data_IF_650197524400
#
_entry.id   IF_650197524400
#
_cell.length_a   1.000
_cell.length_b   1.000
_cell.length_c   1.000
_cell.angle_alpha   90.00
_cell.angle_beta   90.00
_cell.angle_gamma   90.00
#
_symmetry.space_group_name_H-M   'P 1'
#
loop_
_entity.id
_entity.type
_entity.pdbx_description
1 polymer ?
#
# COMPACT_ATOMS: atom_id res chain seq x y z
N UNK A 1 18.02 3.20 1.88
CA UNK A 1 16.81 3.88 2.08
C UNK A 1 15.82 3.85 1.01
N UNK A 2 14.82 4.11 0.86
CA UNK A 2 13.63 3.74 0.31
C UNK A 2 14.17 5.03 -1.60
N UNK A 3 13.61 3.80 -2.46
CA UNK A 3 13.92 4.78 -3.79
C UNK A 3 12.42 5.16 -4.65
N UNK A 4 12.16 6.44 -4.80
CA UNK A 4 11.33 7.12 -5.21
C UNK A 4 10.96 7.16 -6.75
N UNK A 5 9.92 6.77 -7.46
CA UNK A 5 10.01 7.51 -8.85
C UNK A 5 8.47 7.93 -8.65
N UNK A 6 8.13 9.42 -9.10
CA UNK A 6 7.02 10.05 -9.25
C UNK A 6 6.16 9.68 -10.43
N UNK A 7 4.56 9.85 -11.01
CA UNK A 7 4.68 9.64 -12.43
C UNK A 7 5.14 7.98 -12.94
N UNK A 8 4.91 7.24 -11.94
CA UNK A 8 5.53 5.93 -12.53
C UNK A 8 4.95 4.83 -13.40
N UNK A 9 3.63 5.21 -13.13
CA UNK A 9 2.52 4.56 -14.61
C UNK A 9 2.38 5.29 -15.15
N UNK A 10 1.81 5.35 -16.79
CA UNK A 10 1.36 6.19 -17.58
C UNK A 10 -0.19 6.80 -17.20
N UNK A 11 -0.68 7.77 -17.59
CA UNK A 11 -1.71 8.04 -17.06
C UNK A 11 -3.12 7.35 -17.11
N UNK A 12 -3.19 6.54 -18.86
CA UNK A 12 -3.98 5.86 -18.36
C UNK A 12 -4.23 4.44 -17.24
N UNK A 13 -2.99 3.81 -17.39
CA UNK A 13 -2.78 3.08 -16.56
C UNK A 13 -3.09 3.17 -15.10
N UNK A 14 -2.55 4.59 -14.55
CA UNK A 14 -3.01 4.87 -13.13
C UNK A 14 -4.36 5.07 -13.16
N UNK A 15 -5.16 5.75 -14.06
CA UNK A 15 -6.54 5.78 -14.29
C UNK A 15 -7.30 4.69 -13.87
N UNK A 16 -6.89 3.70 -14.76
CA UNK A 16 -7.64 2.49 -14.46
C UNK A 16 -7.20 1.95 -12.89
N UNK A 17 -5.69 2.44 -12.90
CA UNK A 17 -5.85 1.42 -11.20
C UNK A 17 -7.33 2.07 -9.82
N UNK A 18 -6.56 3.22 -10.08
CA UNK A 18 -7.46 4.58 -9.71
C UNK A 18 -8.83 4.32 -9.62
N UNK A 19 -9.31 3.84 -10.79
CA UNK A 19 -11.08 3.56 -11.09
C UNK A 19 -11.53 2.46 -10.56
N UNK A 20 -10.47 1.21 -10.24
CA UNK A 20 -10.69 0.22 -9.80
C UNK A 20 -10.75 0.28 -8.04
N UNK A 21 -9.92 1.42 -7.29
CA UNK A 21 -10.09 1.18 -5.87
C UNK A 21 -10.75 2.39 -5.35
N UNK A 22 -11.48 3.50 -6.24
CA UNK A 22 -12.22 4.48 -5.64
C UNK A 22 -13.56 4.21 -6.36
N UNK A 23 -14.00 2.54 -6.84
CA UNK A 23 -15.20 2.26 -7.02
C UNK A 23 -15.59 2.35 -5.89
N UNK A 24 -16.96 3.00 -5.61
CA UNK A 24 -18.12 2.68 -4.36
C UNK A 24 -19.03 0.74 -4.31
N UNK A 25 -18.31 -0.03 -4.98
CA UNK A 25 -18.89 -1.02 -5.24
C UNK A 25 -17.33 -2.39 -4.67
N UNK A 26 -16.48 -1.63 -4.48
CA UNK A 26 -15.36 -2.63 -4.25
C UNK A 26 -15.49 -3.00 -2.76
N UNK A 27 -15.15 -3.93 -2.42
CA UNK A 27 -15.81 -4.49 -1.40
C UNK A 27 -14.24 -4.69 -0.21
N UNK A 28 -14.28 -3.95 0.83
CA UNK A 28 -13.30 -4.15 1.55
C UNK A 28 -13.26 -4.46 3.10
N UNK A 29 -12.62 -5.34 3.74
CA UNK A 29 -12.16 -5.99 4.62
C UNK A 29 -11.68 -4.60 6.05
N UNK A 30 -12.67 -4.52 6.47
CA UNK A 30 -12.20 -4.14 7.95
C UNK A 30 -10.67 -5.05 8.80
N UNK A 31 -9.73 -4.49 9.11
CA UNK A 31 -9.06 -4.78 10.13
C UNK A 31 -8.99 -3.56 11.09
N UNK A 32 -8.35 -4.58 11.94
CA UNK A 32 -7.94 -4.59 13.49
C UNK A 32 -6.78 -4.47 14.13
N UNK A 33 -5.69 -3.47 14.30
CA UNK A 33 -4.05 -3.57 14.32
C UNK A 33 -3.22 -3.24 12.99
N UNK A 34 -2.76 -2.21 13.02
CA UNK A 34 -2.39 -1.90 11.13
C UNK A 34 -1.28 -2.88 10.85
N UNK A 35 -0.62 -3.10 12.10
CA UNK A 35 1.14 -3.02 12.03
C UNK A 35 0.71 -5.03 12.73
N UNK A 36 0.43 -4.98 13.97
CA UNK A 36 0.60 -6.15 14.96
C UNK A 36 -0.95 -6.31 15.07
N UNK A 37 -0.97 -6.72 16.53
CA UNK A 37 -2.48 -7.55 16.81
C UNK A 37 -2.96 -6.52 17.28
N UNK A 38 -4.15 -5.78 17.26
CA UNK A 38 -4.81 -4.58 18.31
C UNK A 38 -4.45 -4.44 19.38
N UNK A 39 -4.01 -3.44 19.80
CA UNK A 39 -3.51 -2.61 21.01
C UNK A 39 -4.60 -2.11 21.50
N UNK A 40 -5.96 -1.82 21.19
CA UNK A 40 -6.49 -1.28 22.12
C UNK A 40 -7.13 0.04 21.68
N UNK A 41 -6.24 0.66 20.61
CA UNK A 41 -6.35 2.08 20.24
C UNK A 41 -7.85 2.15 19.39
N UNK A 42 -8.64 3.15 19.17
CA UNK A 42 -10.00 3.27 18.65
C UNK A 42 -9.05 3.44 17.27
N UNK A 43 -8.45 3.68 17.05
CA UNK A 43 -8.00 4.55 15.50
C UNK A 43 -6.66 3.32 15.27
N UNK A 44 -6.75 2.38 15.70
CA UNK A 44 -5.66 0.99 15.07
C UNK A 44 -6.97 0.56 14.42
N UNK A 45 -7.11 0.56 13.12
CA UNK A 45 -7.66 -0.10 12.16
C UNK A 45 -7.38 0.55 10.55
N UNK A 46 -8.04 -0.25 9.97
CA UNK A 46 -8.11 0.02 8.29
C UNK A 46 -8.51 -0.80 7.38
N UNK A 47 -9.20 -0.57 6.36
CA UNK A 47 -9.63 -1.59 5.09
C UNK A 47 -8.86 -2.05 4.42
N UNK A 48 -8.67 -3.29 4.10
CA UNK A 48 -8.20 -4.15 3.12
C UNK A 48 -8.92 -4.58 1.93
N UNK A 49 -8.17 -4.53 0.83
CA UNK A 49 -8.55 -5.28 -0.29
C UNK A 49 -7.59 -6.06 -0.67
N UNK A 50 -7.13 -7.62 -0.73
CA UNK A 50 -6.17 -8.07 -1.31
C UNK A 50 -6.58 -8.70 -2.53
N UNK A 51 -5.99 -8.64 -3.43
CA UNK A 51 -6.06 -8.11 -5.26
C UNK A 51 -5.50 -9.94 -5.00
N UNK A 52 -4.21 -10.42 -4.45
CA UNK A 52 -3.19 -11.48 -4.88
C UNK A 52 -2.31 -11.93 -3.32
N UNK A 53 -2.11 -12.79 -3.45
CA UNK A 53 -1.42 -13.44 -2.71
C UNK A 53 -1.21 -15.02 -3.02
N UNK A 54 -0.20 -15.42 -3.49
CA UNK A 54 -0.31 -16.65 -4.04
C UNK A 54 -1.11 -17.17 -4.66
N UNK A 55 -2.46 -16.97 -5.17
CA UNK A 55 -3.75 -16.86 -5.58
C UNK A 55 -4.58 -15.89 -6.21
N UNK A 56 -5.25 -16.08 -6.95
CA UNK A 56 -6.11 -14.24 -7.50
C UNK A 56 -7.19 -14.76 -6.17
N UNK A 57 -7.58 -13.48 -5.30
CA UNK A 57 -8.03 -12.73 -4.22
C UNK A 57 -9.23 -11.93 -4.90
N UNK A 58 -9.35 -11.45 -6.25
CA UNK A 58 -10.44 -10.05 -6.51
C UNK A 58 -10.46 -10.56 -7.96
N UNK A 59 -11.81 -10.08 -8.20
CA UNK A 59 -12.19 -10.05 -9.81
C UNK A 59 -11.01 -9.20 -10.46
N UNK A 60 -10.58 -8.06 -10.11
CA UNK A 60 -9.93 -6.72 -10.57
C UNK A 60 -8.45 -7.91 -11.00
N UNK A 61 -8.29 -8.97 -10.48
CA UNK A 61 -6.61 -9.87 -10.09
C UNK A 61 -6.24 -9.19 -11.88
N UNK A 62 -6.75 -9.55 -12.86
CA UNK A 62 -6.54 -9.83 -14.08
C UNK A 62 -5.84 -8.69 -14.63
N UNK A 63 -6.36 -7.62 -14.71
CA UNK A 63 -6.20 -6.31 -14.82
C UNK A 63 -5.13 -5.77 -14.03
N UNK A 64 -5.27 -5.49 -12.89
CA UNK A 64 -3.81 -5.00 -12.20
C UNK A 64 -2.60 -5.81 -12.75
N UNK A 65 -2.38 -7.30 -12.62
CA UNK A 65 -1.13 -8.02 -13.03
C UNK A 65 -0.89 -7.52 -14.63
N UNK A 66 -1.66 -7.37 -15.44
CA UNK A 66 -1.44 -7.21 -16.49
C UNK A 66 -0.24 -5.58 -16.27
N UNK A 67 -0.78 -4.81 -15.86
CA UNK A 67 -0.22 -3.76 -15.34
C UNK A 67 1.45 -3.47 -14.58
N UNK A 68 1.30 -4.56 -13.65
CA UNK A 68 2.29 -4.57 -12.68
C UNK A 68 3.77 -5.81 -13.42
N UNK A 69 2.81 -6.79 -13.74
CA UNK A 69 3.50 -8.28 -14.26
C UNK A 69 4.62 -7.54 -14.89
N UNK A 70 4.44 -6.89 -16.03
CA UNK A 70 6.10 -6.36 -16.94
C UNK A 70 6.74 -5.68 -16.21
N UNK A 71 6.37 -4.69 -15.36
CA UNK A 71 7.54 -4.05 -14.54
C UNK A 71 8.42 -5.02 -13.79
N UNK A 72 7.41 -5.95 -13.18
CA UNK A 72 8.17 -6.74 -11.91
C UNK A 72 8.75 -8.51 -12.79
N UNK A 73 8.72 -8.84 -14.27
CA UNK A 73 9.22 -9.89 -15.01
C UNK A 73 9.96 -10.32 -14.58
N UNK A 74 11.37 -9.69 -13.91
CA UNK A 74 12.35 -10.47 -13.01
C UNK A 74 12.30 -11.28 -12.15
N UNK A 75 10.84 -10.77 -12.03
CA UNK A 75 10.62 -11.43 -9.83
C UNK A 75 9.19 -11.99 -9.83
N UNK A 76 9.16 -12.76 -8.41
CA UNK A 76 7.54 -13.46 -8.42
C UNK A 76 6.91 -12.70 -7.80
N UNK A 77 5.57 -11.79 -8.26
CA UNK A 77 4.80 -11.34 -7.05
C UNK A 77 4.76 -12.82 -6.42
N UNK A 78 4.31 -11.79 -4.93
CA UNK A 78 3.91 -12.88 -3.84
C UNK A 78 2.89 -12.45 -2.82
N UNK A 79 2.41 -11.27 -3.39
CA UNK A 79 1.35 -10.31 -2.67
C UNK A 79 0.81 -8.96 -3.35
N UNK A 80 -0.48 -8.49 -3.67
CA UNK A 80 -0.97 -7.38 -3.68
C UNK A 80 -2.25 -6.95 -3.10
N UNK A 81 -2.24 -5.79 -2.62
CA UNK A 81 -2.62 -5.08 -1.42
C UNK A 81 -3.33 -3.95 -1.58
N UNK A 82 -4.28 -3.60 -1.49
CA UNK A 82 -4.80 -1.73 -1.30
C UNK A 82 -5.38 -1.55 0.04
N UNK A 83 -4.60 -0.95 0.95
CA UNK A 83 -4.46 -0.41 2.14
C UNK A 83 -5.36 0.96 1.57
N UNK A 84 -6.75 1.06 2.93
CA UNK A 84 -7.30 2.23 2.64
C UNK A 84 -7.19 2.92 4.25
N UNK A 85 -6.81 4.02 4.72
CA UNK A 85 -7.09 4.31 6.24
C UNK A 85 -7.81 5.61 5.85
N UNK A 86 -8.99 5.81 7.11
CA UNK A 86 -9.77 6.65 6.69
C UNK A 86 -8.80 8.06 7.30
N UNK A 87 -9.99 9.30 7.42
CA UNK A 87 -9.68 10.09 7.99
C UNK A 87 -9.75 10.47 9.23
N UNK A 88 -8.91 11.07 10.07
CA UNK A 88 -9.00 11.41 11.68
C UNK A 88 -8.73 13.10 11.28
N UNK A 89 -8.92 13.52 13.05
CA UNK A 89 -8.43 15.20 13.29
C UNK A 89 -6.79 14.89 12.85
N UNK A 90 -6.39 14.33 13.42
CA UNK A 90 -4.78 14.12 13.49
C UNK A 90 -4.17 13.27 12.81
N UNK A 91 -3.03 13.21 12.20
CA UNK A 91 -2.13 12.16 11.78
C UNK A 91 -1.63 11.21 12.80
N UNK A 92 -2.51 9.95 12.58
CA UNK A 92 -2.18 9.03 13.67
C UNK A 92 -1.04 8.04 12.68
N UNK A 93 0.10 8.22 13.47
CA UNK A 93 1.06 7.07 13.08
C UNK A 93 1.04 5.56 13.42
N UNK A 94 0.65 4.90 12.74
CA UNK A 94 0.44 3.58 12.80
C UNK A 94 1.51 2.82 13.47
N UNK A 95 2.00 0.85 13.85
CA UNK A 95 3.13 0.74 14.47
C UNK A 95 4.10 0.28 13.77
N UNK A 96 5.29 0.37 13.94
CA UNK A 96 6.75 -0.23 13.22
C UNK A 96 5.95 -1.76 12.72
N UNK A 97 6.30 -1.94 11.50
CA UNK A 97 6.64 -3.17 11.27
C UNK A 97 7.07 -3.65 10.19
N UNK A 98 7.38 -5.01 9.76
CA UNK A 98 7.98 -5.44 8.25
C UNK A 98 6.68 -6.15 7.77
N UNK A 99 6.77 -6.31 6.65
CA UNK A 99 5.47 -6.59 5.81
C UNK A 99 5.92 -8.19 5.45
N UNK A 100 6.98 -9.05 6.32
CA UNK A 100 6.82 -10.89 6.61
C UNK A 100 8.13 -11.15 7.33
N UNK A 101 7.86 -12.19 8.08
CA UNK A 101 9.13 -12.22 8.93
C UNK A 101 9.77 -13.53 8.44
N UNK A 102 9.14 -14.09 8.04
CA UNK A 102 9.95 -15.88 7.76
C UNK A 102 10.57 -15.97 5.70
N UNK A 103 10.48 -14.70 5.14
CA UNK A 103 11.20 -14.71 4.03
C UNK A 103 12.48 -14.61 4.17
N UNK A 104 13.43 -14.76 3.59
CA UNK A 104 14.81 -14.23 3.29
C UNK A 104 15.03 -13.45 2.80
N UNK A 105 14.20 -12.73 1.23
CA UNK A 105 14.22 -11.60 0.95
C UNK A 105 12.83 -11.39 0.79
N UNK A 106 12.91 -10.04 0.50
CA UNK A 106 11.13 -9.75 0.28
C UNK A 106 11.75 -8.15 0.27
N UNK A 107 11.42 -7.75 -0.87
CA UNK A 107 10.96 -6.04 -1.69
C UNK A 107 9.68 -5.82 -1.68
N UNK A 108 9.70 -4.70 -1.06
CA UNK A 108 8.07 -4.08 -1.43
C UNK A 108 8.09 -3.12 -2.31
N UNK A 109 6.95 -2.96 -3.00
CA UNK A 109 6.54 -1.60 -3.72
C UNK A 109 5.33 -1.11 -3.07
N UNK A 110 5.07 0.52 -3.65
CA UNK A 110 4.36 1.27 -2.65
C UNK A 110 3.60 1.54 -3.54
N UNK A 111 2.61 2.14 -4.42
CA UNK A 111 2.19 3.02 -4.84
C UNK A 111 1.00 3.55 -4.89
N UNK A 112 1.06 4.92 -4.43
CA UNK A 112 0.21 5.63 -4.07
C UNK A 112 -1.07 6.00 -4.95
N UNK A 113 -2.09 5.97 -4.51
CA UNK A 113 -3.14 5.91 -4.95
C UNK A 113 -3.51 7.44 -5.14
N UNK A 114 -3.86 8.13 -4.26
CA UNK A 114 -4.03 9.61 -4.03
C UNK A 114 -3.13 10.59 -3.55
N UNK A 115 -2.90 11.41 -3.75
CA UNK A 115 -2.12 13.13 -2.95
C UNK A 115 -2.70 13.02 -1.72
N UNK A 116 -2.46 13.58 -0.22
CA UNK A 116 -2.59 13.39 0.78
C UNK A 116 -1.47 14.09 2.07
N UNK A 117 -1.96 14.28 3.11
CA UNK A 117 -0.70 14.76 4.10
C UNK A 117 -0.30 13.35 4.91
N UNK A 118 -0.92 12.03 4.10
CA UNK A 118 -0.53 11.20 5.07
C UNK A 118 1.09 10.44 4.45
N UNK A 119 1.79 10.02 5.29
CA UNK A 119 3.54 9.39 5.08
C UNK A 119 3.52 8.33 4.86
N UNK A 120 4.74 7.20 4.58
CA UNK A 120 5.09 6.63 5.10
C UNK A 120 6.05 6.74 5.76
N UNK A 121 6.67 6.26 7.16
CA UNK A 121 7.58 6.25 7.49
C UNK A 121 8.73 5.28 7.54
N UNK A 122 10.05 5.33 7.44
CA UNK A 122 11.02 4.11 7.48
C UNK A 122 12.14 4.27 8.68
N UNK A 123 12.61 3.25 9.04
CA UNK A 123 13.40 2.99 10.02
C UNK A 123 14.78 4.01 10.39
N UNK A 124 15.51 4.25 8.91
CA UNK A 124 16.37 5.52 8.26
C UNK A 124 15.78 6.76 8.72
N UNK A 125 14.94 6.79 9.19
CA UNK A 125 14.35 8.39 9.41
C UNK A 125 13.53 9.38 8.13
N UNK A 126 13.79 7.88 7.02
CA UNK A 126 12.88 8.84 5.74
C UNK A 126 11.49 8.80 5.63
N UNK A 127 10.61 9.77 5.08
CA UNK A 127 9.44 9.75 5.47
C UNK A 127 9.15 10.62 3.47
N UNK A 128 8.25 9.45 3.15
CA UNK A 128 7.84 9.35 1.75
C UNK A 128 5.81 9.78 1.92
N UNK A 129 5.92 11.16 1.04
CA UNK A 129 4.41 11.64 1.27
C UNK A 129 3.79 11.08 0.08
N UNK A 130 2.35 11.03 0.93
CA UNK A 130 1.44 10.20 -0.42
C UNK A 130 1.40 11.15 -1.76
N UNK A 131 1.92 10.81 -2.58
CA UNK A 131 1.38 11.83 -4.24
C UNK A 131 1.00 10.65 -4.99
N UNK A 132 -0.47 11.38 -5.50
CA UNK A 132 -0.65 10.30 -6.40
C UNK A 132 0.24 9.88 -7.78
N UNK A 133 0.16 8.59 -8.08
CA UNK A 133 1.38 7.74 -8.97
C UNK A 133 2.41 7.92 -8.38
N UNK A 134 3.03 8.15 -7.47
CA UNK A 134 4.33 7.75 -6.51
C UNK A 134 4.68 7.04 -6.32
N UNK A 135 5.43 5.87 -6.80
CA UNK A 135 5.85 4.26 -6.49
C UNK A 135 6.96 4.44 -5.51
N UNK A 136 7.21 3.68 -4.16
CA UNK A 136 8.40 3.26 -3.55
C UNK A 136 9.08 2.16 -3.61
N UNK A 137 9.81 1.76 -3.81
CA UNK A 137 10.47 0.65 -3.48
C UNK A 137 11.12 0.67 -2.75
N UNK A 138 11.54 -0.31 -1.53
CA UNK A 138 11.85 -0.40 -0.48
C UNK A 138 12.33 -2.00 -0.07
N UNK A 139 13.28 -2.67 1.19
CA UNK A 139 13.43 -3.40 1.60
C UNK A 139 12.26 -3.61 2.96
N UNK A 140 11.52 -4.73 2.30
CA UNK A 140 10.26 -4.67 3.05
C UNK A 140 10.42 -5.86 4.65
N UNK A 141 11.41 -5.96 4.58
CA UNK A 141 12.15 -6.56 5.93
C UNK A 141 12.66 -5.77 6.91
N UNK A 142 12.82 -4.51 6.66
CA UNK A 142 13.07 -3.28 7.40
C UNK A 142 12.00 -2.93 8.02
N UNK A 143 11.64 -2.12 8.98
CA UNK A 143 11.05 -1.38 9.93
C UNK A 143 10.43 -0.27 8.72
N UNK A 144 9.20 -0.46 8.81
CA UNK A 144 8.41 1.04 7.91
C UNK A 144 7.29 1.02 8.93
N UNK A 145 6.57 1.69 8.79
CA UNK A 145 4.91 2.20 9.80
C UNK A 145 4.23 3.43 8.63
N UNK A 146 3.02 3.19 8.52
CA UNK A 146 1.89 4.12 7.43
C UNK A 146 1.24 5.04 8.42
N UNK A 147 0.57 6.02 7.71
CA UNK A 147 -0.04 6.96 8.77
C UNK A 147 -1.45 7.18 8.31
N UNK A 148 -2.67 7.63 8.56
CA UNK A 148 -3.75 7.68 8.12
C UNK A 148 -3.80 9.36 7.23
N UNK A 149 -5.24 9.63 7.31
CA UNK A 149 -4.71 11.06 6.63
C UNK A 149 -5.43 12.47 7.20
N UNK A 150 -5.54 13.84 7.22
CA UNK A 150 -6.33 14.91 7.78
C UNK A 150 -6.82 15.22 6.90
N UNK A 151 -6.50 15.71 5.38
CA UNK A 151 -6.90 16.31 4.76
C UNK A 151 -7.80 16.03 3.31
N UNK A 152 -7.72 14.84 3.26
CA UNK A 152 -8.43 14.08 2.57
C UNK A 152 -9.57 13.07 3.22
N UNK A 153 -10.58 12.63 2.47
CA UNK A 153 -11.26 11.74 3.17
C UNK A 153 -10.81 10.28 3.62
N UNK A 154 -9.62 9.64 2.52
CA UNK A 154 -8.69 8.56 2.93
C UNK A 154 -7.72 8.63 2.62
N UNK A 155 -6.63 7.64 2.95
CA UNK A 155 -5.45 7.65 1.64
C UNK A 155 -4.97 6.18 1.24
N UNK A 156 -5.46 5.88 0.11
CA UNK A 156 -4.89 4.54 -0.66
C UNK A 156 -3.49 4.33 -1.05
N UNK A 157 -3.21 3.34 -0.65
CA UNK A 157 -2.10 2.59 -0.93
C UNK A 157 -2.00 1.15 -1.82
N UNK A 158 -1.53 0.96 -3.00
CA UNK A 158 -1.39 -0.28 -3.26
C UNK A 158 0.32 -1.01 -2.76
N UNK A 159 0.29 -1.87 -2.00
CA UNK A 159 1.30 -2.71 -1.81
C UNK A 159 1.51 -4.23 -2.68
N UNK A 160 2.81 -4.13 -3.04
CA UNK A 160 3.57 -4.93 -3.89
C UNK A 160 4.55 -5.52 -3.27
N UNK A 161 4.67 -6.91 -2.81
CA UNK A 161 5.77 -7.47 -2.55
C UNK A 161 6.02 -8.99 -3.52
N UNK A 162 7.36 -8.73 -3.29
CA UNK A 162 8.28 -9.53 -4.38
C UNK A 162 9.48 -10.15 -4.37
N UNK A 163 9.61 -11.23 -5.15
CA UNK A 163 11.07 -11.92 -4.60
C UNK A 163 11.86 -12.08 -5.27
#
# INVERSE_FOLDING_TARGET
MPTIKDNYLSKQEFEKIHNIFFDSKLSWQLKYGVAYDHNGSLDDYFFGHLVYQYVPMSPHFADIMNIFHPRFKSHVITRIKCNLYTRTSEIVKHDWHKDHDTLPVLNGALLMLNTCDGYTGFEDGTKVESVANRMVFFDSLKLHHSTNTTNTSNRLTLNINYI
#
